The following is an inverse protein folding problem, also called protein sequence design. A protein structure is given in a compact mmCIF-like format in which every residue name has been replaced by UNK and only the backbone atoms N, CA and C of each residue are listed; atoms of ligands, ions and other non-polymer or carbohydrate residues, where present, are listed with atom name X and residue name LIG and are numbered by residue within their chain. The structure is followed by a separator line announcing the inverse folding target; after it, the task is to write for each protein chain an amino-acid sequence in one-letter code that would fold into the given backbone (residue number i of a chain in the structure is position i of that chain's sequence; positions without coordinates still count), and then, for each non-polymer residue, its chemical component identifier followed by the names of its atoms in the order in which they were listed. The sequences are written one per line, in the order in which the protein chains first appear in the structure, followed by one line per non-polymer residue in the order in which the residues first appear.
data_IF_501559384083
#
_entry.id   IF_501559384083
#
_cell.length_a   1.000
_cell.length_b   1.000
_cell.length_c   1.000
_cell.angle_alpha   90.00
_cell.angle_beta   90.00
_cell.angle_gamma   90.00
#
_symmetry.space_group_name_H-M   'P 1'
#
loop_
_entity.id
_entity.type
_entity.pdbx_description
1 polymer ?
#
# COMPACT_ATOMS: atom_id res chain seq x y z
N UNK A 1 -15.25 -14.87 -7.95
CA UNK A 1 -15.82 -14.01 -7.21
C UNK A 1 -15.32 -12.29 -7.56
N UNK A 2 -14.11 -12.07 -8.08
CA UNK A 2 -13.43 -10.77 -8.69
C UNK A 2 -14.23 -10.47 -10.05
N UNK A 3 -14.63 -11.42 -10.81
CA UNK A 3 -14.59 -11.06 -11.81
C UNK A 3 -16.41 -10.86 -12.04
N UNK A 4 -17.20 -11.39 -11.20
CA UNK A 4 -18.39 -11.07 -10.83
C UNK A 4 -18.66 -9.64 -10.64
N UNK A 5 -17.87 -9.24 -9.47
CA UNK A 5 -17.91 -8.37 -8.65
C UNK A 5 -17.83 -6.49 -10.25
N UNK A 6 -16.30 -7.07 -10.88
CA UNK A 6 -16.64 -6.19 -11.60
C UNK A 6 -17.66 -5.90 -12.71
N UNK A 7 -18.42 -7.48 -13.09
CA UNK A 7 -18.88 -7.25 -14.47
C UNK A 7 -20.64 -6.75 -13.93
N UNK A 8 -20.92 -6.87 -12.34
CA UNK A 8 -22.11 -5.88 -11.37
C UNK A 8 -21.85 -4.44 -10.42
N UNK A 9 -20.27 -4.25 -11.21
CA UNK A 9 -20.42 -2.42 -11.08
C UNK A 9 -19.66 -2.41 -9.73
N UNK A 10 -18.76 -3.00 -8.72
CA UNK A 10 -18.91 -3.28 -7.77
C UNK A 10 -17.52 -2.99 -7.91
N UNK A 11 -16.68 -3.29 -8.64
CA UNK A 11 -15.12 -2.51 -9.25
C UNK A 11 -15.19 -1.39 -9.64
N UNK A 12 -15.77 -0.02 -9.44
CA UNK A 12 -15.37 1.40 -9.87
C UNK A 12 -13.96 1.63 -9.65
N UNK A 13 -13.64 2.57 -10.77
CA UNK A 13 -12.11 3.09 -10.28
C UNK A 13 -12.79 3.98 -9.17
N UNK A 14 -11.89 4.60 -8.14
CA UNK A 14 -12.12 5.01 -7.35
C UNK A 14 -11.76 6.45 -7.68
N UNK A 15 -12.60 7.94 -6.91
CA UNK A 15 -11.94 9.03 -7.22
C UNK A 15 -10.69 9.33 -7.54
N UNK A 16 -9.40 8.57 -7.26
CA UNK A 16 -8.21 8.70 -7.70
C UNK A 16 -8.26 8.41 -9.13
N UNK A 17 -8.88 7.83 -9.61
CA UNK A 17 -8.33 7.15 -10.71
C UNK A 17 -7.77 5.75 -11.28
N UNK A 18 -7.81 5.25 -9.63
CA UNK A 18 -6.90 4.06 -9.44
C UNK A 18 -7.71 2.88 -9.85
N UNK A 19 -7.73 2.17 -10.65
CA UNK A 19 -8.25 0.48 -10.54
C UNK A 19 -7.98 -0.60 -9.30
N UNK A 20 -9.33 -0.59 -8.39
CA UNK A 20 -8.82 -1.69 -7.66
C UNK A 20 -8.33 -3.01 -7.42
N UNK A 21 -8.87 -3.56 -8.64
CA UNK A 21 -8.70 -5.10 -9.35
C UNK A 21 -7.20 -4.96 -9.48
N UNK A 22 -6.45 -4.23 -10.05
CA UNK A 22 -4.99 -4.15 -10.57
C UNK A 22 -3.86 -3.43 -9.47
N UNK A 23 -4.52 -2.68 -8.46
CA UNK A 23 -3.98 -2.46 -7.52
C UNK A 23 -3.89 -3.81 -6.37
N UNK A 24 -4.81 -4.09 -6.05
CA UNK A 24 -4.93 -5.12 -5.30
C UNK A 24 -3.90 -6.54 -5.57
N UNK A 25 -3.75 -6.84 -7.21
CA UNK A 25 -3.28 -7.78 -7.67
C UNK A 25 -1.33 -7.70 -7.23
N UNK A 26 -1.17 -6.11 -7.89
CA UNK A 26 0.43 -5.70 -7.90
C UNK A 26 0.55 -5.60 -6.25
N UNK A 27 -0.47 -5.24 -5.42
CA UNK A 27 -0.08 -5.39 -4.18
C UNK A 27 0.58 -6.61 -3.36
N UNK A 28 -0.43 -7.98 -4.18
CA UNK A 28 -0.58 -9.59 -3.76
C UNK A 28 1.01 -9.76 -4.86
N UNK A 29 1.39 -9.36 -5.61
CA UNK A 29 2.88 -9.47 -6.68
C UNK A 29 3.69 -9.10 -5.63
N UNK A 30 3.56 -7.64 -4.50
CA UNK A 30 4.80 -6.79 -3.88
C UNK A 30 4.57 -7.89 -3.03
N UNK A 31 3.52 -8.29 -2.08
CA UNK A 31 3.55 -9.04 -0.71
C UNK A 31 4.34 -10.67 -0.99
N UNK A 32 3.80 -11.55 -2.38
CA UNK A 32 4.66 -12.71 -2.57
C UNK A 32 6.31 -12.42 -2.85
N UNK A 33 6.41 -11.57 -3.96
CA UNK A 33 7.85 -11.63 -4.23
C UNK A 33 8.36 -11.23 -3.08
N UNK A 34 8.93 -9.85 -2.06
CA UNK A 34 9.47 -8.89 -1.42
C UNK A 34 9.06 -9.79 0.05
N UNK A 35 7.67 -9.94 0.70
CA UNK A 35 7.84 -10.45 1.70
C UNK A 35 7.97 -11.63 1.43
N UNK A 36 7.54 -13.05 1.05
CA UNK A 36 7.45 -14.14 1.28
C UNK A 36 5.84 -14.14 1.90
N UNK A 37 5.12 -13.51 1.44
CA UNK A 37 3.42 -13.60 2.07
C UNK A 37 2.56 -14.74 1.95
N UNK A 38 2.17 -15.60 3.48
CA UNK A 38 1.20 -16.34 3.32
C UNK A 38 0.26 -16.64 2.28
N UNK A 39 -0.69 -17.61 2.13
CA UNK A 39 -1.75 -17.85 1.22
C UNK A 39 -2.88 -16.75 1.93
N UNK A 40 -3.15 -16.68 3.65
CA UNK A 40 -4.35 -15.79 4.31
C UNK A 40 -3.77 -14.56 3.60
N UNK A 41 -2.61 -14.00 3.88
CA UNK A 41 -2.54 -12.53 3.85
C UNK A 41 -2.51 -12.02 1.89
N UNK A 42 -3.04 -12.86 0.75
CA UNK A 42 -2.88 -12.83 -0.44
C UNK A 42 -4.29 -12.97 -0.57
N UNK A 43 -5.30 -13.59 -0.51
CA UNK A 43 -6.29 -13.74 -0.03
C UNK A 43 -7.49 -12.60 0.12
N UNK A 44 -6.95 -11.96 1.75
CA UNK A 44 -7.29 -10.48 2.27
C UNK A 44 -7.04 -9.96 1.45
N UNK A 45 -6.11 -9.40 0.58
CA UNK A 45 -5.34 -8.42 0.00
C UNK A 45 -6.19 -8.52 -1.43
N UNK A 46 -6.69 -9.72 -2.20
CA UNK A 46 -7.58 -9.85 -3.17
C UNK A 46 -9.00 -9.30 -3.01
N UNK A 47 -9.67 -9.94 -1.64
CA UNK A 47 -10.90 -10.20 -1.33
C UNK A 47 -10.89 -8.66 -0.47
N UNK A 48 -10.16 -7.98 -0.33
CA UNK A 48 -10.48 -6.37 0.66
C UNK A 48 -11.46 -5.92 0.17
N UNK A 49 -10.87 -5.41 -1.37
CA UNK A 49 -12.61 -3.85 -1.33
C UNK A 49 -13.59 -4.95 -1.90
N UNK A 50 -14.44 -6.33 -2.34
CA UNK A 50 -15.00 -7.08 -2.55
C UNK A 50 -15.88 -7.02 -0.74
N UNK A 51 -15.29 -6.88 0.21
CA UNK A 51 -15.80 -6.81 1.63
C UNK A 51 -15.89 -5.13 1.95
N UNK A 52 -15.19 -4.43 1.50
CA UNK A 52 -15.55 -2.96 1.63
C UNK A 52 -16.26 -2.30 0.69
N UNK A 53 -17.00 -3.22 -0.39
CA UNK A 53 -17.76 -2.47 -1.18
C UNK A 53 -19.31 -3.07 -0.67
N UNK A 54 -19.36 -4.34 0.31
CA UNK A 54 -20.45 -4.95 0.66
C UNK A 54 -20.81 -5.90 -0.19
N UNK A 55 -20.31 -6.34 -1.16
CA UNK A 55 -20.42 -7.53 -2.39
C UNK A 55 -20.07 -8.91 -1.91
N UNK A 56 -18.57 -9.12 -0.71
CA UNK A 56 -19.39 -10.08 0.27
C UNK A 56 -18.53 -9.77 1.79
N UNK A 57 -19.98 -9.99 2.05
CA UNK A 57 -19.96 -9.93 3.58
C UNK A 57 -18.63 -11.08 4.31
N UNK A 58 -18.52 -10.33 6.22
CA UNK A 58 -17.13 -10.92 6.80
C UNK A 58 -17.86 -12.39 6.77
N UNK A 59 -19.01 -13.01 7.24
CA UNK A 59 -19.32 -13.95 7.42
C UNK A 59 -19.64 -14.78 6.39
N UNK A 60 -19.59 -14.34 4.93
CA UNK A 60 -19.47 -15.23 3.57
C UNK A 60 -17.91 -15.41 3.76
N UNK A 61 -16.95 -14.91 4.43
CA UNK A 61 -15.60 -14.70 4.19
C UNK A 61 -14.95 -15.99 4.87
N UNK A 62 -15.86 -15.58 6.17
CA UNK A 62 -15.25 -16.75 7.52
C UNK A 62 -16.14 -18.11 6.96
N UNK A 63 -17.37 -17.91 6.45
CA UNK A 63 -17.88 -19.50 5.83
C UNK A 63 -16.88 -20.18 4.67
N UNK A 64 -16.81 -19.13 3.43
CA UNK A 64 -16.08 -19.56 2.67
C UNK A 64 -14.25 -20.01 2.71
N UNK A 65 -13.67 -18.83 3.63
CA UNK A 65 -12.44 -18.70 3.33
C UNK A 65 -11.47 -19.27 4.55
N UNK A 66 -12.37 -18.99 5.90
CA UNK A 66 -11.95 -19.50 7.23
C UNK A 66 -11.90 -18.19 7.98
N UNK A 67 -11.70 -18.11 9.53
CA UNK A 67 -11.64 -17.60 10.37
C UNK A 67 -10.53 -16.70 10.16
N UNK A 68 -8.89 -16.98 9.68
CA UNK A 68 -7.85 -16.16 9.89
C UNK A 68 -8.53 -14.84 8.42
N UNK A 69 -9.11 -15.39 7.46
CA UNK A 69 -8.49 -14.61 6.54
C UNK A 69 -9.60 -13.52 6.66
N UNK A 70 -10.98 -13.76 7.40
CA UNK A 70 -12.10 -13.00 7.68
C UNK A 70 -11.92 -11.96 8.91
N UNK A 71 -10.54 -12.48 9.72
CA UNK A 71 -9.60 -11.62 10.94
C UNK A 71 -9.15 -10.39 10.12
N UNK A 72 -7.89 -10.83 8.93
CA UNK A 72 -7.02 -9.94 8.05
C UNK A 72 -8.47 -9.26 7.44
N UNK A 73 -9.21 -9.60 6.92
CA UNK A 73 -10.25 -8.48 6.54
C UNK A 73 -10.57 -7.25 7.68
N UNK A 74 -11.22 -7.81 8.28
CA UNK A 74 -11.31 -6.85 9.33
C UNK A 74 -10.83 -6.05 10.14
N UNK A 75 -9.27 -6.34 10.30
CA UNK A 75 -8.63 -5.91 10.65
C UNK A 75 -8.14 -4.77 9.39
N UNK A 76 -7.91 -5.29 8.20
CA UNK A 76 -7.61 -3.87 7.00
C UNK A 76 -8.36 -3.16 6.80
N UNK A 77 -9.88 -3.37 6.92
CA UNK A 77 -11.26 -2.26 7.14
C UNK A 77 -10.97 -1.74 8.43
N UNK A 78 -10.55 -1.99 9.35
CA UNK A 78 -10.34 -1.08 11.47
C UNK A 78 -9.34 -0.34 10.64
N UNK A 79 -8.30 -0.44 9.56
CA UNK A 79 -7.16 0.12 10.23
C UNK A 79 -7.15 1.55 8.72
N UNK A 80 -8.11 1.20 7.76
CA UNK A 80 -8.26 1.97 6.36
C UNK A 80 -9.30 2.57 6.86
N UNK A 81 -9.75 2.56 7.78
CA UNK A 81 -11.13 3.26 8.27
C UNK A 81 -10.55 4.84 9.35
N UNK A 82 -9.87 4.09 9.73
CA UNK A 82 -9.06 4.90 11.30
C UNK A 82 -7.67 5.85 10.43
N UNK A 83 -7.26 5.59 8.93
CA UNK A 83 -6.43 6.62 8.64
C UNK A 83 -7.26 7.65 7.88
N UNK A 84 -8.37 7.26 7.35
CA UNK A 84 -9.44 8.13 6.48
C UNK A 84 -10.20 9.07 7.46
N UNK A 85 -9.64 8.85 9.05
CA UNK A 85 -10.09 10.09 10.25
C UNK A 85 -9.29 11.01 10.56
N UNK A 86 -7.77 10.42 10.22
CA UNK A 86 -7.03 11.06 11.35
C UNK A 86 -6.21 11.77 9.38
N UNK A 87 -6.28 13.05 9.40
CA UNK A 87 -6.10 14.10 8.15
C UNK A 87 -4.46 14.66 8.60
N UNK A 88 -3.59 14.85 10.11
CA UNK A 88 -2.27 14.98 10.58
C UNK A 88 -2.08 13.81 10.55
N UNK A 89 -1.27 13.11 9.82
CA UNK A 89 -0.17 11.93 9.50
C UNK A 89 1.32 12.35 9.87
N UNK A 90 1.41 13.61 11.03
CA UNK A 90 2.97 14.06 11.51
C UNK A 90 2.97 13.64 12.47
N UNK A 91 2.45 12.63 13.29
CA UNK A 91 2.58 12.35 14.87
C UNK A 91 3.21 10.85 15.02
N UNK A 92 4.46 10.76 15.64
CA UNK A 92 4.52 9.47 16.34
C UNK A 92 3.94 8.66 16.96
N UNK A 93 3.07 9.30 17.47
CA UNK A 93 1.38 9.16 18.04
C UNK A 93 0.59 7.91 17.27
N UNK A 94 0.52 8.72 15.86
CA UNK A 94 -0.08 8.05 15.11
C UNK A 94 0.65 6.65 14.64
N UNK A 95 2.07 6.43 14.23
CA UNK A 95 2.54 5.21 13.80
C UNK A 95 2.29 3.99 15.41
N UNK A 96 2.16 4.62 16.84
CA UNK A 96 2.15 3.95 17.95
C UNK A 96 0.58 3.04 17.96
N UNK A 97 -0.49 4.69 17.81
CA UNK A 97 -2.00 4.07 17.44
C UNK A 97 -2.13 2.95 16.39
N UNK A 98 -1.76 2.86 15.22
CA UNK A 98 -1.49 2.03 14.10
C UNK A 98 -0.93 0.40 14.52
N UNK A 99 -0.08 0.85 15.10
CA UNK A 99 0.58 -0.36 15.84
C UNK A 99 -0.08 -1.31 16.98
N UNK A 100 -0.97 -0.08 17.64
CA UNK A 100 -1.43 -0.55 18.85
C UNK A 100 -2.92 -1.02 18.32
N UNK A 101 -3.55 -0.68 17.47
CA UNK A 101 -4.95 -1.26 16.67
C UNK A 101 -4.82 -2.62 15.81
N UNK A 102 -3.85 -2.69 15.00
CA UNK A 102 -3.72 -4.13 14.61
C UNK A 102 -3.13 -4.92 15.74
N UNK A 103 -4.12 -6.10 15.89
CA UNK A 103 -4.17 -6.97 16.91
C UNK A 103 -2.87 -7.79 15.89
N UNK A 104 -2.64 -7.86 14.32
CA UNK A 104 -2.33 -8.84 13.86
C UNK A 104 -1.07 -7.87 12.97
N UNK A 105 0.36 -8.06 13.11
CA UNK A 105 1.14 -7.27 11.90
C UNK A 105 1.46 -7.25 10.88
N UNK A 106 0.58 -8.63 10.34
CA UNK A 106 -0.03 -8.96 8.92
C UNK A 106 -0.83 -7.93 8.62
N UNK A 107 -1.57 -7.28 8.93
CA UNK A 107 -2.48 -6.11 8.78
C UNK A 107 -1.48 -5.11 8.37
N UNK A 108 -0.39 -4.59 9.02
CA UNK A 108 0.55 -3.39 8.59
C UNK A 108 1.29 -4.14 7.21
N UNK A 109 1.88 -4.79 7.54
CA UNK A 109 3.09 -5.76 6.16
C UNK A 109 1.89 -5.31 4.80
N UNK A 110 0.66 -5.46 4.60
CA UNK A 110 -0.49 -5.57 3.29
C UNK A 110 -0.54 -4.01 3.07
N UNK A 111 -0.59 -3.17 4.29
CA UNK A 111 -0.55 -1.81 4.09
C UNK A 111 0.29 -1.14 3.78
N UNK A 112 1.51 -1.60 4.23
CA UNK A 112 3.12 -1.12 3.75
C UNK A 112 3.41 -1.46 1.80
N UNK A 113 2.93 -2.47 1.93
CA UNK A 113 2.63 -3.38 0.40
C UNK A 113 1.99 -2.38 -0.23
N UNK A 114 0.69 -1.86 -0.05
CA UNK A 114 -0.09 -1.34 -0.84
C UNK A 114 0.21 0.37 -0.61
N UNK A 115 1.00 0.62 0.03
CA UNK A 115 1.30 1.91 -0.32
C UNK A 115 2.37 1.99 -1.13
N UNK A 116 3.43 0.61 -1.06
CA UNK A 116 4.35 0.92 -2.21
C UNK A 116 3.93 0.48 -3.43
N UNK A 117 2.61 -0.26 -3.59
CA UNK A 117 2.25 -0.40 -5.32
C UNK A 117 1.24 1.06 -5.69
N UNK A 118 0.78 1.84 -4.90
CA UNK A 118 -0.02 3.05 -4.63
C UNK A 118 1.47 4.31 -5.40
N UNK A 119 2.21 4.13 -4.64
CA UNK A 119 3.87 4.86 -5.09
C UNK A 119 3.97 4.77 -6.31
N UNK A 120 4.52 3.12 -6.63
CA UNK A 120 4.61 3.15 -8.04
C UNK A 120 3.20 3.56 -9.31
N UNK A 121 2.43 3.42 -8.86
CA UNK A 121 1.09 3.98 -9.44
C UNK A 121 1.10 5.19 -9.69
N UNK A 122 1.15 6.02 -9.03
CA UNK A 122 0.87 7.29 -8.83
C UNK A 122 1.64 8.32 -10.07
N UNK A 123 2.64 7.78 -10.37
CA UNK A 123 3.40 8.56 -11.74
C UNK A 123 2.75 9.47 -12.45
N UNK A 124 1.01 8.55 -12.96
CA UNK A 124 0.87 9.08 -13.93
C UNK A 124 -0.82 10.13 -13.75
N UNK A 125 -0.97 10.24 -12.32
CA UNK A 125 -1.84 10.62 -11.44
C UNK A 125 -1.59 12.56 -11.63
N UNK A 126 -2.88 12.69 -12.40
CA UNK A 126 -3.22 14.17 -13.05
C UNK A 126 -2.93 15.02 -11.81
N UNK A 127 -3.46 14.74 -10.85
CA UNK A 127 -3.07 15.87 -9.35
C UNK A 127 -2.36 15.99 -8.68
N UNK A 128 -1.22 16.75 -8.70
CA UNK A 128 0.06 17.24 -8.15
C UNK A 128 -0.35 17.22 -6.85
N UNK A 129 -0.79 17.61 -6.27
CA UNK A 129 -1.26 17.78 -4.57
C UNK A 129 -1.81 16.15 -4.08
N UNK A 130 -2.33 15.48 -4.51
CA UNK A 130 -2.23 14.15 -4.35
C UNK A 130 -1.26 13.15 -4.60
N UNK A 131 -0.38 13.67 -5.71
CA UNK A 131 0.80 12.89 -5.82
C UNK A 131 1.58 13.05 -4.33
N UNK A 132 2.01 14.69 -4.33
CA UNK A 132 2.73 15.15 -3.08
C UNK A 132 2.30 14.08 -1.42
N UNK A 133 0.77 14.61 -1.29
CA UNK A 133 0.48 14.10 0.09
C UNK A 133 0.98 12.17 0.20
N UNK A 134 0.27 11.90 -1.09
CA UNK A 134 1.11 10.50 -1.17
C UNK A 134 2.12 10.13 -0.19
N UNK A 135 3.24 10.94 -1.24
CA UNK A 135 4.48 10.90 -1.01
C UNK A 135 5.00 10.96 0.41
N UNK A 136 4.31 12.15 0.84
CA UNK A 136 4.58 12.91 2.38
C UNK A 136 4.05 11.33 3.51
N UNK A 137 3.35 10.63 3.43
CA UNK A 137 2.88 9.60 3.75
C UNK A 137 3.84 8.53 3.69
N UNK A 138 4.29 7.91 2.57
CA UNK A 138 4.96 7.34 2.35
C UNK A 138 6.58 7.14 2.61
N UNK A 139 6.60 8.35 3.32
CA UNK A 139 8.20 8.75 3.41
C UNK A 139 8.22 8.81 5.16
N UNK A 140 7.18 9.28 5.73
CA UNK A 140 6.87 9.42 6.85
C UNK A 140 6.32 8.92 8.00
N UNK A 141 5.78 7.91 7.49
CA UNK A 141 4.94 6.99 8.34
C UNK A 141 4.96 5.71 7.82
N UNK A 142 4.93 5.07 6.00
CA UNK A 142 5.04 3.75 5.92
C UNK A 142 6.93 3.34 5.71
N UNK A 143 7.60 4.20 5.15
CA UNK A 143 8.98 3.75 5.32
C UNK A 143 9.26 3.67 6.81
N UNK A 144 8.63 4.00 7.80
CA UNK A 144 9.55 4.15 9.13
C UNK A 144 8.99 2.81 9.66
N UNK A 145 7.70 2.48 8.90
CA UNK A 145 7.20 1.17 9.69
C UNK A 145 8.17 -0.42 9.13
N UNK A 146 8.31 0.24 7.57
CA UNK A 146 8.55 -1.29 6.79
C UNK A 146 10.26 -1.24 7.32
N UNK A 147 11.05 -0.44 8.20
CA UNK A 147 11.99 -0.35 8.58
C UNK A 147 12.06 -1.27 9.67
N UNK A 148 11.07 -0.98 10.74
CA UNK A 148 10.83 -1.59 11.99
C UNK A 148 10.18 -2.76 11.90
N UNK A 149 9.77 -3.70 10.73
CA UNK A 149 9.46 -4.48 10.42
C UNK A 149 10.72 -5.17 9.39
N UNK A 150 11.73 -4.53 9.64
CA UNK A 150 12.71 -5.15 8.58
C UNK A 150 12.66 -5.79 7.31
N UNK A 151 11.79 -4.54 6.68
CA UNK A 151 11.38 -4.54 4.95
C UNK A 151 12.15 -3.44 4.76
N UNK A 152 13.49 -3.82 4.65
CA UNK A 152 14.27 -2.74 4.50
C UNK A 152 14.10 -2.31 2.67
N UNK A 153 14.04 -3.24 2.07
CA UNK A 153 14.12 -3.13 1.09
C UNK A 153 12.91 -2.26 0.40
N UNK A 154 11.49 -2.74 0.94
CA UNK A 154 10.42 -1.77 0.71
C UNK A 154 10.82 -0.44 0.97
N UNK A 155 11.65 -0.32 2.43
CA UNK A 155 11.53 0.95 3.06
C UNK A 155 12.38 1.70 2.63
N UNK A 156 13.58 1.44 1.34
CA UNK A 156 14.64 2.14 0.33
C UNK A 156 13.55 2.43 -1.15
N UNK A 157 12.59 1.80 -1.26
CA UNK A 157 12.39 1.93 -2.68
C UNK A 157 10.87 3.17 -2.20
N UNK A 158 9.99 3.10 -1.25
CA UNK A 158 9.37 3.96 -0.48
C UNK A 158 10.08 5.28 -0.22
N UNK A 159 11.35 5.31 0.21
CA UNK A 159 12.07 6.58 0.20
C UNK A 159 12.42 6.99 -0.87
N UNK A 160 12.73 6.22 -1.70
CA UNK A 160 13.83 6.59 -3.28
C UNK A 160 11.84 7.36 -4.03
N UNK A 161 10.61 6.51 -4.30
CA UNK A 161 9.85 6.88 -4.93
C UNK A 161 8.91 8.37 -4.03
N UNK A 162 9.22 8.51 -3.01
CA UNK A 162 8.56 9.50 -2.10
C UNK A 162 9.55 10.88 -2.67
N UNK A 163 10.96 10.64 -2.59
CA UNK A 163 12.06 12.04 -2.95
C UNK A 163 11.41 12.56 -4.36
N UNK A 164 11.44 12.02 -5.37
CA UNK A 164 10.77 12.56 -6.29
C UNK A 164 9.51 13.55 -6.27
N UNK A 165 8.74 13.26 -5.18
CA UNK A 165 7.59 14.50 -5.29
C UNK A 165 7.61 15.45 -4.42
N UNK A 166 8.82 14.83 -2.95
CA UNK A 166 8.88 15.88 -1.81
C UNK A 166 9.80 16.66 -1.83
N UNK A 167 11.04 16.39 -2.92
CA UNK A 167 12.00 16.81 -3.11
C UNK A 167 12.67 16.63 -4.63
N UNK A 168 12.61 17.44 -5.54
CA UNK A 168 12.50 17.14 -7.01
C UNK A 168 13.96 17.37 -6.89
N UNK A 169 14.46 18.59 -6.93
CA UNK A 169 15.69 18.91 -7.12
C UNK A 169 16.54 18.32 -6.58
N UNK A 170 16.92 17.83 -5.00
CA UNK A 170 17.58 16.27 -4.99
C UNK A 170 17.62 15.30 -5.72
N UNK A 171 16.36 14.54 -6.08
CA UNK A 171 16.23 13.93 -7.11
C UNK A 171 16.74 13.74 -8.09
N UNK A 172 16.59 14.54 -8.53
CA UNK A 172 17.09 15.14 -10.31
C UNK A 172 18.75 15.06 -9.91
N UNK A 173 19.72 15.65 -8.82
CA UNK A 173 20.70 15.91 -8.78
C UNK A 173 21.32 14.66 -8.51
N UNK A 174 20.86 13.47 -7.45
CA UNK A 174 21.04 12.15 -7.47
C UNK A 174 21.28 11.16 -8.87
N UNK A 175 20.10 12.02 -9.59
CA UNK A 175 19.29 10.77 -10.64
C UNK A 175 21.24 11.38 -11.68
N UNK A 176 21.36 12.30 -11.73
CA UNK A 176 22.33 12.71 -12.88
C UNK A 176 23.61 12.10 -12.04
N UNK A 177 24.14 12.16 -11.34
CA UNK A 177 25.14 11.83 -10.41
C UNK A 177 25.70 9.92 -11.06
N UNK A 178 24.44 9.26 -10.76
CA UNK A 178 24.19 8.14 -10.60
C UNK A 178 24.43 7.62 -12.45
N UNK A 179 23.80 8.43 -13.02
CA UNK A 179 23.62 8.60 -14.67
C UNK A 179 25.22 8.72 -15.16
N UNK A 180 25.96 9.46 -14.64
CA UNK A 180 27.26 9.95 -14.93
C UNK A 180 28.69 8.55 -14.42
N UNK A 181 28.42 8.37 -13.82
CA UNK A 181 28.96 6.93 -12.96
C UNK A 181 28.63 5.60 -12.98
N UNK A 182 27.58 5.46 -14.01
CA UNK A 182 27.14 4.82 -14.69
C UNK A 182 28.08 4.45 -16.31
N UNK A 183 27.88 5.85 -17.01
CA UNK A 183 28.78 5.99 -17.80
C UNK A 183 29.90 6.12 -17.56
N UNK A 184 30.58 6.05 -16.76
CA UNK A 184 32.35 6.41 -16.19
C UNK A 184 32.28 4.81 -16.02
N UNK A 185 31.95 3.81 -15.69
CA UNK A 185 31.47 2.36 -15.84
C UNK A 185 31.69 1.41 -17.13
N UNK A 186 30.95 2.13 -17.97
CA UNK A 186 30.85 1.29 -19.29
C UNK A 186 31.40 1.58 -19.99
N UNK A 187 32.97 2.69 -19.40
CA UNK A 187 34.02 3.19 -20.71
C UNK A 187 35.43 2.22 -19.97
#
# INVERSE_FOLDING_TARGET
LITKAVETGHYQRNRQGINPVVRNLNTALILCERVGAERSMLISTLLFNLAVSEFLTIEAVQKEFGDDIAQLIKGLIKSSSLYAKQAAVESENFRKLLLSFAEDIRVIIIMIADRLCVMKMVNHHPNEKYRYDIACEASYLYAPLAHRLGLYSIKSELEDLSLKYTNREIYDQIAHKLNETKRSRDQ
#
